data_IF_615481487034
#
_entry.id   IF_615481487034
#
_cell.length_a   1.000
_cell.length_b   1.000
_cell.length_c   1.000
_cell.angle_alpha   90.00
_cell.angle_beta   90.00
_cell.angle_gamma   90.00
#
_symmetry.space_group_name_H-M   'P 1'
#
loop_
_entity.id
_entity.type
_entity.pdbx_description
1 polymer ?
#
# COMPACT_ATOMS: atom_id res chain seq x y z
N UNK A 1 67.65 -2.70 -10.83
CA UNK A 1 66.31 -2.17 -11.13
C UNK A 1 65.21 -2.24 -10.29
N UNK A 2 64.58 -1.40 -9.37
CA UNK A 2 64.02 -2.23 -8.24
C UNK A 2 62.12 -1.96 -8.63
N UNK A 3 61.21 -3.28 -9.00
CA UNK A 3 60.31 -3.02 -9.28
C UNK A 3 59.76 -2.43 -7.62
N UNK A 4 58.75 -1.46 -7.87
CA UNK A 4 57.87 -0.92 -6.69
C UNK A 4 56.61 -1.58 -7.64
N UNK A 5 56.35 -2.78 -6.70
CA UNK A 5 54.46 -2.60 -6.78
C UNK A 5 53.72 -1.96 -6.12
N UNK A 6 53.08 -1.35 -6.87
CA UNK A 6 51.84 -0.56 -6.04
C UNK A 6 50.99 -1.41 -6.37
N UNK A 7 50.18 -1.88 -4.86
CA UNK A 7 49.44 -2.42 -4.62
C UNK A 7 47.86 -1.44 -4.87
N UNK A 8 47.20 -1.33 -5.59
CA UNK A 8 46.15 -1.02 -5.73
C UNK A 8 44.75 -1.39 -5.03
N UNK A 9 44.47 -1.16 -3.66
CA UNK A 9 43.42 -1.75 -2.99
C UNK A 9 41.95 -0.81 -3.57
N UNK A 10 41.78 -1.50 -4.53
CA UNK A 10 40.26 -1.02 -4.81
C UNK A 10 39.14 -1.27 -4.00
N UNK A 11 38.50 -0.28 -2.96
CA UNK A 11 37.48 -0.51 -2.41
C UNK A 11 36.10 -0.48 -2.86
N UNK A 12 35.17 -1.77 -3.47
CA UNK A 12 34.77 -1.73 -3.82
C UNK A 12 33.10 -1.34 -3.25
N UNK A 13 33.01 0.29 -3.56
CA UNK A 13 32.13 1.01 -2.60
C UNK A 13 30.75 0.30 -3.52
N UNK A 14 29.56 -1.08 -2.65
CA UNK A 14 28.83 -1.07 -3.34
C UNK A 14 27.69 0.01 -2.83
N UNK A 15 27.44 0.78 -3.78
CA UNK A 15 26.19 1.90 -3.72
C UNK A 15 25.10 1.12 -3.66
N UNK A 16 24.62 0.91 -2.02
CA UNK A 16 23.35 0.47 -2.25
C UNK A 16 22.17 1.57 -2.51
N UNK A 17 21.93 1.54 -4.01
CA UNK A 17 21.50 2.69 -4.43
C UNK A 17 19.48 1.99 -3.90
N UNK A 18 18.91 2.77 -2.88
CA UNK A 18 17.80 2.14 -2.63
C UNK A 18 16.75 2.66 -3.84
N UNK A 19 16.04 1.66 -4.28
CA UNK A 19 15.59 1.50 -5.62
C UNK A 19 14.17 1.84 -4.82
N UNK A 20 13.24 2.76 -5.91
CA UNK A 20 11.70 2.99 -5.52
C UNK A 20 10.66 1.46 -5.33
N UNK A 21 9.79 1.24 -4.78
CA UNK A 21 9.63 0.00 -4.85
C UNK A 21 8.82 0.26 -6.29
N UNK A 22 8.99 -1.21 -7.34
CA UNK A 22 8.20 -1.47 -8.48
C UNK A 22 7.18 -2.21 -8.76
N UNK A 23 6.52 -1.72 -9.78
CA UNK A 23 4.81 -2.56 -9.06
C UNK A 23 5.05 -4.11 -9.19
N UNK A 24 6.05 -4.84 -9.42
CA UNK A 24 6.44 -6.35 -9.49
C UNK A 24 6.41 -6.47 -7.70
N UNK A 25 7.48 -6.04 -7.35
CA UNK A 25 7.62 -5.89 -5.89
C UNK A 25 6.31 -5.41 -5.03
N UNK A 26 5.55 -4.18 -5.53
CA UNK A 26 4.27 -4.22 -4.81
C UNK A 26 3.74 -5.54 -5.14
N UNK A 27 3.18 -5.83 -6.45
CA UNK A 27 2.04 -6.95 -6.41
C UNK A 27 2.66 -7.90 -5.85
N UNK A 28 3.73 -8.49 -5.33
CA UNK A 28 4.45 -9.45 -4.46
C UNK A 28 4.15 -9.21 -3.29
N UNK A 29 3.92 -8.11 -2.41
CA UNK A 29 3.63 -7.65 -1.39
C UNK A 29 1.59 -7.40 -1.14
N UNK A 30 1.29 -7.17 -2.22
CA UNK A 30 -0.22 -7.05 -2.12
C UNK A 30 -0.66 -8.85 -2.19
N UNK A 31 0.00 -9.47 -2.58
CA UNK A 31 -0.07 -11.12 -2.84
C UNK A 31 -0.12 -11.92 -1.50
N UNK A 32 0.99 -11.45 -0.93
CA UNK A 32 1.32 -11.71 0.77
C UNK A 32 0.75 -11.22 1.80
N UNK A 33 0.10 -10.64 1.64
CA UNK A 33 -0.89 -9.66 2.13
C UNK A 33 -2.18 -10.27 2.31
N UNK A 34 -2.83 -10.56 0.32
CA UNK A 34 -4.03 -11.28 0.94
C UNK A 34 -4.00 -12.39 1.06
N UNK A 35 -2.77 -13.27 1.43
CA UNK A 35 -2.93 -14.48 1.77
C UNK A 35 -2.86 -14.68 3.10
N UNK A 36 -2.06 -13.81 4.04
CA UNK A 36 -2.35 -13.48 5.57
C UNK A 36 -3.69 -13.04 5.91
N UNK A 37 -4.36 -11.88 5.09
CA UNK A 37 -5.53 -10.81 5.08
C UNK A 37 -6.90 -11.60 5.35
N UNK A 38 -6.86 -12.80 4.07
CA UNK A 38 -7.90 -13.43 3.54
C UNK A 38 -8.13 -14.91 4.37
N UNK A 39 -7.48 -15.25 5.11
CA UNK A 39 -7.42 -16.26 6.19
C UNK A 39 -7.66 -17.82 5.74
N UNK A 40 -7.30 -17.31 4.68
CA UNK A 40 -7.02 -18.79 3.44
C UNK A 40 -5.46 -19.84 3.75
N UNK A 41 -4.48 -18.73 4.13
CA UNK A 41 -3.17 -19.39 4.39
C UNK A 41 -2.50 -19.91 2.87
N UNK A 42 -3.80 -19.09 1.70
CA UNK A 42 -2.97 -19.65 0.35
C UNK A 42 -3.20 -18.39 -0.60
N UNK A 43 -2.62 -18.77 -1.49
CA UNK A 43 -2.54 -17.52 -2.51
C UNK A 43 -3.71 -17.41 -3.39
N UNK A 44 -5.07 -18.99 -3.20
CA UNK A 44 -5.40 -19.51 -4.50
C UNK A 44 -6.85 -18.37 -4.20
N UNK A 45 -7.11 -17.60 -5.39
CA UNK A 45 -7.84 -16.48 -5.34
C UNK A 45 -7.73 -15.06 -5.43
N UNK A 46 -6.11 -14.84 -5.21
CA UNK A 46 -5.62 -13.69 -5.71
C UNK A 46 -5.26 -13.39 -7.23
N UNK A 47 -6.24 -12.83 -7.71
CA UNK A 47 -6.51 -12.21 -8.86
C UNK A 47 -6.65 -10.73 -9.23
N UNK A 48 -5.62 -9.68 -9.97
CA UNK A 48 -5.56 -8.87 -9.99
C UNK A 48 -6.29 -8.48 -11.16
N UNK A 49 -6.96 -7.52 -11.39
CA UNK A 49 -7.99 -6.89 -12.36
C UNK A 49 -7.70 -6.07 -12.93
N UNK A 50 -6.97 -5.04 -12.22
CA UNK A 50 -6.38 -3.84 -12.46
C UNK A 50 -5.27 -3.17 -11.92
N UNK A 51 -4.33 -2.53 -11.98
CA UNK A 51 -3.55 -1.75 -11.30
C UNK A 51 -3.99 -0.35 -11.24
N UNK A 52 -4.09 0.49 -10.25
CA UNK A 52 -4.27 2.00 -10.37
C UNK A 52 -3.27 2.63 -9.54
N UNK A 53 -2.26 2.91 -10.60
CA UNK A 53 -0.96 3.87 -9.63
C UNK A 53 -2.00 5.68 -9.69
N UNK A 54 -1.00 5.96 -8.28
CA UNK A 54 -1.39 7.39 -7.71
C UNK A 54 0.41 7.46 -8.42
N UNK A 55 0.46 8.85 -9.21
CA UNK A 55 1.96 9.09 -8.87
C UNK A 55 1.85 10.41 -8.77
N UNK A 56 2.97 11.35 -8.37
CA UNK A 56 3.49 12.38 -8.46
C UNK A 56 4.89 12.76 -9.27
N UNK A 57 5.18 13.33 -10.39
CA UNK A 57 6.39 13.66 -11.06
C UNK A 57 7.31 12.68 -11.79
N UNK A 58 6.32 11.59 -12.25
CA UNK A 58 6.50 9.90 -11.93
C UNK A 58 7.08 9.13 -10.90
N UNK A 59 6.87 9.83 -10.25
CA UNK A 59 7.59 8.84 -8.89
C UNK A 59 5.83 8.73 -8.13
N UNK A 60 5.86 6.98 -8.34
CA UNK A 60 5.00 6.17 -8.16
C UNK A 60 5.02 6.14 -6.54
N UNK A 61 3.61 6.52 -5.79
CA UNK A 61 3.42 7.29 -4.42
C UNK A 61 2.60 5.45 -3.80
N UNK A 62 1.53 5.29 -4.80
CA UNK A 62 0.63 4.48 -4.03
C UNK A 62 0.38 3.57 -5.31
N UNK A 63 0.23 1.84 -4.79
CA UNK A 63 -0.12 1.09 -5.84
C UNK A 63 -1.65 0.39 -5.47
N UNK A 64 -2.18 0.71 -6.60
CA UNK A 64 -4.05 -0.09 -5.97
C UNK A 64 -4.31 -1.52 -6.58
N UNK A 65 -4.52 -2.50 -6.22
CA UNK A 65 -4.37 -3.80 -6.80
C UNK A 65 -5.81 -3.88 -6.46
N UNK A 66 -6.64 -3.43 -7.79
CA UNK A 66 -8.45 -4.05 -7.55
C UNK A 66 -8.74 -5.73 -8.15
N UNK A 67 -9.42 -6.47 -7.22
CA UNK A 67 -9.28 -7.84 -7.18
C UNK A 67 -10.45 -8.13 -8.42
N UNK A 68 -10.28 -9.02 -8.49
CA UNK A 68 -11.30 -9.73 -10.04
C UNK A 68 -12.35 -10.03 -9.44
N UNK A 69 -13.03 -10.44 -8.07
CA UNK A 69 -14.15 -10.76 -8.02
C UNK A 69 -14.70 -9.39 -6.94
N UNK A 70 -13.89 -8.99 -6.04
CA UNK A 70 -14.05 -7.95 -4.90
C UNK A 70 -13.17 -7.59 -4.54
N UNK A 71 -13.01 -5.93 -3.82
CA UNK A 71 -12.19 -6.05 -2.88
C UNK A 71 -10.53 -5.10 -3.73
N UNK A 72 -9.70 -4.36 -3.02
CA UNK A 72 -8.88 -3.84 -2.91
C UNK A 72 -7.83 -4.15 -1.82
N UNK A 73 -6.26 -4.31 -2.73
CA UNK A 73 -5.21 -4.14 -1.55
C UNK A 73 -4.54 -2.55 -2.24
N UNK A 74 -4.32 -1.49 -1.26
CA UNK A 74 -3.66 -0.55 -1.14
C UNK A 74 -2.08 -0.52 -0.53
N UNK A 75 -1.40 -0.47 -1.57
CA UNK A 75 0.21 -0.78 -1.10
C UNK A 75 1.31 0.64 -1.59
N UNK A 76 2.06 0.94 -0.38
CA UNK A 76 3.10 2.22 -0.47
C UNK A 76 4.19 2.11 -1.60
N UNK A 77 4.49 3.07 -2.34
CA UNK A 77 5.33 3.21 -2.98
C UNK A 77 6.61 3.22 -2.60
N UNK A 78 7.35 3.65 -1.57
CA UNK A 78 7.96 3.55 -0.91
C UNK A 78 8.35 2.72 0.40
N UNK A 79 9.61 2.02 0.36
CA UNK A 79 9.58 0.74 1.63
C UNK A 79 10.05 1.76 2.86
N UNK A 80 10.00 3.22 3.19
CA UNK A 80 10.17 3.79 4.18
C UNK A 80 8.94 3.80 4.80
N UNK A 81 7.65 3.82 4.37
CA UNK A 81 6.33 3.93 4.76
C UNK A 81 6.11 2.34 4.64
N UNK A 82 4.70 1.83 5.93
CA UNK A 82 4.48 0.80 5.92
C UNK A 82 3.34 0.04 4.97
N UNK A 83 4.08 -1.13 4.29
CA UNK A 83 3.75 -1.86 3.06
C UNK A 83 2.22 -1.48 3.00
N UNK A 84 1.46 -2.20 3.75
CA UNK A 84 -0.43 -2.01 3.60
C UNK A 84 -0.58 -0.67 4.35
N UNK A 85 -1.68 -0.05 3.36
CA UNK A 85 -1.76 1.65 3.64
C UNK A 85 -3.71 1.07 3.98
N UNK A 86 -4.26 0.26 2.96
CA UNK A 86 -5.63 -0.67 3.17
C UNK A 86 -5.94 -1.64 2.45
N UNK A 87 -6.95 -2.17 2.83
CA UNK A 87 -7.66 -3.13 1.89
C UNK A 87 -9.11 -3.53 1.78
N UNK A 88 -10.04 -4.30 1.40
CA UNK A 88 -10.94 -4.55 1.48
C UNK A 88 -11.19 -5.75 0.66
N UNK A 89 -12.27 -6.95 1.02
CA UNK A 89 -12.29 -7.90 0.25
C UNK A 89 -13.96 -7.89 -0.08
N UNK A 90 -14.51 -7.27 0.43
CA UNK A 90 -15.73 -6.62 0.31
C UNK A 90 -16.37 -5.93 -0.37
N UNK A 91 -15.37 -4.75 -1.21
CA UNK A 91 -15.87 -3.81 -2.32
C UNK A 91 -14.74 -3.11 -2.60
N UNK A 92 -14.87 -2.41 -3.84
CA UNK A 92 -13.79 -2.35 -5.04
C UNK A 92 -13.32 -0.78 -4.16
N UNK A 93 -12.51 -0.46 -4.54
CA UNK A 93 -11.65 1.01 -4.45
C UNK A 93 -12.51 1.99 -5.52
N UNK A 94 -12.94 2.73 -5.53
CA UNK A 94 -13.33 3.74 -6.79
C UNK A 94 -12.65 5.11 -6.08
N UNK A 95 -11.66 5.35 -7.73
CA UNK A 95 -10.95 7.14 -7.42
C UNK A 95 -11.78 7.85 -8.35
N UNK A 96 -13.01 7.64 -8.63
CA UNK A 96 -13.87 8.47 -9.19
C UNK A 96 -14.75 8.71 -8.70
N UNK A 97 -14.89 10.12 -8.05
CA UNK A 97 -16.11 11.01 -7.54
C UNK A 97 -16.01 10.86 -6.20
N UNK A 98 -14.78 10.39 -5.63
CA UNK A 98 -14.45 10.04 -4.15
C UNK A 98 -14.90 10.59 -2.91
N UNK A 99 -15.74 10.36 -1.92
CA UNK A 99 -16.05 11.08 -0.85
C UNK A 99 -15.15 12.01 -0.29
N UNK A 100 -15.44 12.99 0.35
CA UNK A 100 -14.13 13.83 0.68
C UNK A 100 -13.39 13.41 1.79
N UNK A 101 -14.22 12.87 2.60
CA UNK A 101 -13.54 12.46 3.97
C UNK A 101 -12.37 11.02 3.50
N UNK A 102 -12.73 10.24 2.03
CA UNK A 102 -11.81 8.91 1.47
C UNK A 102 -11.16 9.90 0.61
N UNK A 103 -11.65 11.14 -0.23
CA UNK A 103 -10.58 11.79 -0.84
C UNK A 103 -9.43 12.52 0.17
N UNK A 104 -9.28 12.89 1.40
CA UNK A 104 -8.29 13.43 2.22
C UNK A 104 -7.78 12.52 2.88
N UNK A 105 -8.28 10.98 3.01
CA UNK A 105 -7.31 10.13 4.05
C UNK A 105 -5.92 9.66 2.37
N UNK A 106 -6.75 9.82 1.34
CA UNK A 106 -5.85 9.32 0.46
C UNK A 106 -4.48 9.77 0.19
N UNK A 107 -5.19 11.77 0.50
CA UNK A 107 -4.24 12.88 0.29
C UNK A 107 -3.06 12.96 1.48
N UNK A 108 -3.53 12.12 2.69
CA UNK A 108 -2.62 12.00 3.77
C UNK A 108 -1.78 10.71 3.16
N UNK A 109 -2.34 9.74 2.75
CA UNK A 109 -1.17 8.95 2.38
C UNK A 109 -0.33 8.87 1.03
N UNK A 110 -0.46 9.67 0.21
CA UNK A 110 0.72 10.33 -0.64
C UNK A 110 1.47 11.29 0.13
N UNK A 111 1.00 12.14 0.73
CA UNK A 111 1.76 13.21 1.99
C UNK A 111 2.60 12.27 2.85
N UNK A 112 2.44 10.95 3.36
CA UNK A 112 3.18 9.91 4.31
C UNK A 112 4.08 9.77 3.26
N UNK A 113 4.11 9.08 2.12
CA UNK A 113 4.73 8.64 1.00
C UNK A 113 5.99 9.92 0.69
N UNK A 114 5.36 11.16 -0.01
CA UNK A 114 6.09 12.19 -0.26
C UNK A 114 7.40 12.50 1.20
N UNK A 115 6.76 12.28 2.08
CA UNK A 115 7.64 13.35 3.31
C UNK A 115 8.68 11.96 3.82
N UNK A 116 8.14 10.80 3.55
CA UNK A 116 9.25 9.75 3.87
C UNK A 116 10.56 10.35 2.50
N UNK A 117 9.79 10.05 1.48
CA UNK A 117 10.72 10.49 0.32
C UNK A 117 12.04 11.15 0.73
N UNK A 118 11.76 12.13 1.05
CA UNK A 118 11.88 13.82 1.20
C UNK A 118 12.72 13.74 2.34
N UNK A 119 12.92 12.81 3.46
CA UNK A 119 13.26 12.87 4.45
C UNK A 119 14.65 11.84 4.48
N UNK A 120 15.92 12.45 5.06
CA UNK A 120 17.21 11.61 4.87
C UNK A 120 16.51 10.24 6.10
N UNK A 121 15.57 9.92 6.50
CA UNK A 121 15.45 8.99 7.55
C UNK A 121 15.54 7.74 6.95
N UNK A 122 15.80 6.81 6.78
CA UNK A 122 15.60 5.41 6.98
C UNK A 122 14.34 4.75 7.76
N UNK A 123 13.46 3.52 7.16
CA UNK A 123 12.69 2.91 7.66
C UNK A 123 13.19 2.88 9.20
N UNK A 124 12.17 2.17 10.00
CA UNK A 124 12.18 1.95 11.22
C UNK A 124 12.24 0.27 11.11
N UNK A 125 13.21 -0.22 11.64
CA UNK A 125 12.92 -1.97 12.18
C UNK A 125 11.88 -2.13 11.79
N UNK A 126 10.57 -2.19 12.71
CA UNK A 126 9.38 -2.26 12.60
C UNK A 126 9.07 -2.43 10.82
N UNK A 127 8.79 -1.56 10.30
CA UNK A 127 8.85 -1.36 8.87
C UNK A 127 9.66 -2.23 7.73
N UNK A 128 10.65 -2.09 8.11
CA UNK A 128 11.76 -3.01 7.31
C UNK A 128 11.30 -4.55 7.62
N UNK A 129 11.08 -5.37 8.76
CA UNK A 129 10.39 -6.01 9.28
C UNK A 129 8.77 -6.58 8.49
N UNK A 130 7.94 -5.96 8.41
CA UNK A 130 6.64 -5.62 7.69
C UNK A 130 6.88 -5.87 6.11
N UNK A 131 7.87 -5.25 5.48
CA UNK A 131 8.30 -5.61 4.21
C UNK A 131 8.83 -6.61 4.18
N UNK A 132 10.13 -6.86 4.13
CA UNK A 132 10.86 -8.52 4.31
C UNK A 132 9.52 -9.58 4.52
N UNK A 133 8.70 -9.32 5.35
CA UNK A 133 7.41 -10.37 5.77
C UNK A 133 6.55 -10.48 4.48
N UNK A 134 6.23 -9.23 4.27
CA UNK A 134 5.09 -9.51 2.53
C UNK A 134 5.84 -9.32 1.50
N UNK A 135 7.60 -9.26 1.77
CA UNK A 135 7.98 -9.45 0.08
C UNK A 135 8.62 -11.02 0.19
N UNK A 136 8.95 -11.76 0.84
CA UNK A 136 9.04 -12.98 1.26
C UNK A 136 8.26 -14.21 1.46
N UNK A 137 6.81 -13.85 1.96
CA UNK A 137 5.56 -14.39 2.25
C UNK A 137 6.29 -15.36 3.72
N UNK A 138 7.67 -15.24 4.59
CA UNK A 138 7.92 -15.89 5.92
C UNK A 138 7.01 -14.90 6.66
N UNK A 139 6.35 -15.87 7.81
CA UNK A 139 5.97 -15.64 8.62
C UNK A 139 4.66 -14.64 8.88
N UNK A 140 3.75 -14.82 7.45
CA UNK A 140 2.55 -14.72 7.68
C UNK A 140 1.70 -15.28 8.65
N UNK A 141 0.92 -14.27 9.17
CA UNK A 141 0.03 -14.93 10.59
C UNK A 141 -0.93 -14.78 10.21
N UNK A 142 -1.53 -15.73 9.66
CA UNK A 142 -3.03 -16.15 9.64
C UNK A 142 -3.71 -16.03 11.04
N UNK A 143 -4.34 -15.11 10.83
CA UNK A 143 -5.08 -14.69 12.25
C UNK A 143 -6.32 -16.13 11.93
N UNK A 144 -5.97 -16.66 13.18
CA UNK A 144 -6.82 -17.74 13.50
C UNK A 144 -7.70 -17.22 14.59
N UNK A 145 -8.61 -16.26 14.13
CA UNK A 145 -9.67 -15.55 14.64
C UNK A 145 -10.75 -15.27 13.63
N UNK A 146 -11.74 -15.51 14.42
CA UNK A 146 -12.63 -15.37 13.52
C UNK A 146 -13.16 -13.71 13.47
N UNK A 147 -13.18 -13.59 12.09
CA UNK A 147 -13.74 -11.75 12.11
C UNK A 147 -15.27 -12.14 12.19
N UNK A 148 -15.04 -11.58 13.73
CA UNK A 148 -16.27 -11.35 13.51
C UNK A 148 -16.97 -9.53 12.86
N UNK A 149 -17.94 -9.66 11.73
CA UNK A 149 -17.76 -8.58 11.02
C UNK A 149 -18.17 -7.28 11.21
N UNK A 150 -18.01 -5.81 10.92
CA UNK A 150 -17.91 -4.91 11.31
C UNK A 150 -19.50 -4.90 12.37
N UNK A 151 -19.05 -3.78 13.82
CA UNK A 151 -19.86 -4.14 14.96
C UNK A 151 -21.31 -3.30 14.41
N UNK A 152 -21.19 -2.35 13.35
CA UNK A 152 -22.43 -1.65 12.71
C UNK A 152 -22.53 -2.65 11.29
N UNK A 153 -23.39 -2.72 11.46
CA UNK A 153 -24.69 -3.25 9.37
C UNK A 153 -25.10 -1.89 8.95
N UNK A 154 -24.70 -1.07 9.74
CA UNK A 154 -26.03 -0.06 8.72
C UNK A 154 -25.06 0.64 7.62
N UNK A 155 -25.44 0.68 6.60
CA UNK A 155 -25.15 1.46 5.36
C UNK A 155 -25.28 3.06 5.13
N UNK A 156 -24.81 3.94 6.17
CA UNK A 156 -25.47 5.28 6.29
C UNK A 156 -25.33 5.99 4.76
N UNK A 157 -25.60 6.72 4.29
CA UNK A 157 -25.16 7.83 3.47
C UNK A 157 -25.26 9.40 3.56
N UNK A 158 -25.14 10.53 3.12
CA UNK A 158 -25.07 11.65 2.62
C UNK A 158 -26.28 12.34 2.47
N UNK A 159 -26.92 11.19 1.61
CA UNK A 159 -27.90 11.96 0.57
C UNK A 159 -29.14 11.02 0.41
N UNK A 160 -30.07 11.04 -0.28
CA UNK A 160 -31.73 10.59 -0.11
C UNK A 160 -32.17 10.83 1.30
N UNK A 161 -33.25 9.67 1.51
CA UNK A 161 -33.67 9.96 2.81
C UNK A 161 -33.06 10.08 3.90
N UNK A 162 -31.63 10.26 3.98
CA UNK A 162 -30.67 10.75 5.00
C UNK A 162 -30.97 12.17 5.38
N UNK A 163 -31.04 12.74 4.30
CA UNK A 163 -30.87 13.85 4.35
C UNK A 163 -32.34 14.89 3.89
N UNK A 164 -33.39 14.15 4.24
CA UNK A 164 -34.92 14.78 4.16
C UNK A 164 -35.03 15.29 5.04
N UNK A 165 -34.60 16.11 6.51
CA UNK A 165 -34.81 16.76 7.24
C UNK A 165 -33.44 18.29 7.40
N UNK A 166 -32.47 18.28 6.43
CA UNK A 166 -31.46 18.67 6.41
C UNK A 166 -31.81 20.14 5.99
N UNK A 167 -31.65 21.32 6.05
CA UNK A 167 -31.58 22.48 5.23
C UNK A 167 -31.41 22.38 3.68
N UNK A 168 -32.33 22.74 2.88
CA UNK A 168 -32.76 22.83 1.50
C UNK A 168 -31.42 23.32 0.74
N UNK A 169 -30.95 22.46 0.26
CA UNK A 169 -29.92 22.93 -1.23
C UNK A 169 -30.36 24.39 -1.25
N UNK A 170 -29.32 25.59 -0.98
CA UNK A 170 -29.14 26.83 -1.53
C UNK A 170 -29.05 26.78 -3.30
N UNK A 171 -29.93 26.15 -4.14
CA UNK A 171 -29.15 26.33 -5.62
C UNK A 171 -28.52 27.67 -6.06
N UNK A 172 -27.43 27.52 -6.34
CA UNK A 172 -26.73 28.20 -6.74
C UNK A 172 -25.71 28.05 -7.90
#
# INVERSE_FOLDING_TARGET
MKYKFIYINILFICILMSSPVDQNKAQRVASNIFAERSNTDSYEGFNVRSVDVIDDNNVNLLYIFQLDSEGFILVAGDDRVQPLLAYSFESNFILEDVPTNVAWMVDAYKSMVKHAMESERSATERINAEWEKYNTGTGLNSRNRDIKGPLLLSHWNQSGGWNDYGPPDDGT
#
